data_IF_921503486043
#
_entry.id   IF_921503486043
#
_cell.length_a   1.000
_cell.length_b   1.000
_cell.length_c   1.000
_cell.angle_alpha   90.00
_cell.angle_beta   90.00
_cell.angle_gamma   90.00
#
_symmetry.space_group_name_H-M   'P 1'
#
loop_
_entity.id
_entity.type
_entity.pdbx_description
1 polymer ?
#
# COMPACT_ATOMS: atom_id res chain seq x y z
N UNK A 1 -31.76 22.75 -21.94
CA UNK A 1 -31.24 21.73 -20.86
C UNK A 1 -30.44 20.82 -21.78
N UNK A 2 -29.22 20.39 -21.78
CA UNK A 2 -28.67 19.55 -22.38
C UNK A 2 -28.29 18.31 -22.04
N UNK A 3 -28.75 16.86 -21.79
CA UNK A 3 -28.94 15.77 -21.34
C UNK A 3 -28.20 14.90 -21.36
N UNK A 4 -27.36 13.96 -20.92
CA UNK A 4 -26.68 13.11 -20.94
C UNK A 4 -26.85 11.86 -20.33
N UNK A 5 -27.29 10.94 -20.95
CA UNK A 5 -27.34 9.48 -20.78
C UNK A 5 -25.80 8.77 -19.86
N UNK A 6 -26.41 8.69 -18.47
CA UNK A 6 -25.41 7.84 -18.04
C UNK A 6 -25.82 6.39 -17.12
N UNK A 7 -24.73 5.74 -16.64
CA UNK A 7 -24.48 4.41 -15.83
C UNK A 7 -24.54 4.81 -14.62
N UNK A 8 -25.13 4.49 -13.46
CA UNK A 8 -25.17 4.66 -12.05
C UNK A 8 -24.61 3.63 -11.37
N UNK A 9 -23.60 3.21 -10.74
CA UNK A 9 -23.10 2.35 -9.71
C UNK A 9 -23.43 2.59 -8.76
N UNK A 10 -23.66 1.67 -7.80
CA UNK A 10 -23.60 1.37 -6.37
C UNK A 10 -22.18 1.86 -5.57
N UNK A 11 -20.76 1.18 -6.03
CA UNK A 11 -19.69 1.43 -5.55
C UNK A 11 -18.77 2.04 -6.32
N UNK A 12 -17.95 2.68 -6.64
CA UNK A 12 -16.86 3.19 -8.05
C UNK A 12 -15.89 2.04 -8.15
N UNK A 13 -15.85 0.88 -7.12
CA UNK A 13 -15.40 -0.50 -7.85
C UNK A 13 -15.55 -1.11 -8.48
N UNK A 14 -17.45 -1.48 -8.49
CA UNK A 14 -17.82 -1.71 -10.05
C UNK A 14 -18.07 -0.83 -10.97
N UNK A 15 -18.36 0.40 -10.94
CA UNK A 15 -17.61 1.22 -12.34
C UNK A 15 -16.24 1.26 -12.86
N UNK A 16 -15.39 0.94 -11.70
CA UNK A 16 -13.72 0.89 -12.14
C UNK A 16 -14.01 -0.40 -13.68
N UNK A 17 -14.49 -1.62 -13.53
CA UNK A 17 -14.62 -2.71 -14.16
C UNK A 17 -15.12 -2.08 -15.45
N UNK A 18 -16.31 -1.25 -15.49
CA UNK A 18 -16.84 -0.96 -17.09
C UNK A 18 -15.88 0.05 -17.20
N UNK A 19 -15.07 1.34 -16.64
CA UNK A 19 -13.91 1.85 -17.14
C UNK A 19 -12.76 1.38 -17.61
N UNK A 20 -11.85 0.11 -16.92
CA UNK A 20 -11.08 -0.32 -17.47
C UNK A 20 -11.70 -1.17 -18.73
N UNK A 21 -12.71 -1.75 -18.80
CA UNK A 21 -13.23 -2.23 -20.43
C UNK A 21 -13.49 -1.41 -21.49
N UNK A 22 -14.15 -0.24 -21.17
CA UNK A 22 -14.01 1.19 -22.01
C UNK A 22 -13.05 1.41 -22.45
N UNK A 23 -11.43 1.73 -21.46
CA UNK A 23 -10.27 2.40 -21.98
C UNK A 23 -9.65 1.54 -22.21
N UNK A 24 -9.41 0.06 -21.94
CA UNK A 24 -7.93 -1.28 -22.16
C UNK A 24 -7.69 -0.97 -23.42
N UNK A 25 -8.31 -0.85 -24.34
CA UNK A 25 -8.11 -0.53 -26.07
C UNK A 25 -8.65 -2.09 -26.51
N UNK A 26 -8.10 -2.24 -27.86
CA UNK A 26 -8.05 -3.31 -28.41
C UNK A 26 -8.76 -4.84 -28.07
N UNK A 27 -9.73 -4.94 -26.66
CA UNK A 27 -10.44 -6.32 -26.36
C UNK A 27 -11.29 -6.69 -27.96
N UNK A 28 -10.80 -6.59 -28.81
CA UNK A 28 -11.64 -6.97 -30.07
C UNK A 28 -12.81 -6.13 -30.33
N UNK A 29 -12.43 -4.60 -30.46
CA UNK A 29 -13.22 -3.59 -31.09
C UNK A 29 -14.30 -2.95 -29.94
N UNK A 30 -14.54 -3.68 -28.59
CA UNK A 30 -15.32 -3.12 -27.09
C UNK A 30 -14.99 -1.60 -27.21
N UNK A 31 -13.77 -1.15 -27.13
CA UNK A 31 -13.43 -0.67 -26.25
C UNK A 31 -13.58 0.79 -27.04
N UNK A 32 -14.28 1.86 -26.43
CA UNK A 32 -14.62 3.00 -27.54
C UNK A 32 -13.45 4.12 -26.93
N UNK A 33 -12.70 4.27 -26.35
CA UNK A 33 -12.23 5.72 -25.91
C UNK A 33 -10.83 4.91 -25.32
N UNK A 34 -9.19 5.16 -26.04
CA UNK A 34 -8.07 4.55 -25.29
C UNK A 34 -7.57 5.50 -24.23
N UNK A 35 -7.28 4.75 -23.61
CA UNK A 35 -6.63 5.67 -22.64
C UNK A 35 -4.95 5.47 -23.26
N UNK A 36 -4.19 6.51 -22.61
CA UNK A 36 -3.12 7.19 -23.07
C UNK A 36 -2.15 6.37 -22.01
N UNK A 37 -0.94 5.82 -21.95
CA UNK A 37 0.25 5.43 -21.33
C UNK A 37 0.22 5.29 -19.53
N UNK A 38 -0.05 6.82 -19.18
CA UNK A 38 -0.04 7.46 -18.03
C UNK A 38 -1.27 7.83 -17.30
N UNK A 39 -2.83 7.76 -17.96
CA UNK A 39 -3.91 7.05 -17.88
C UNK A 39 -4.23 6.11 -17.08
N UNK A 40 -3.87 5.04 -17.89
CA UNK A 40 -3.62 3.55 -17.39
C UNK A 40 -3.17 3.02 -16.26
N UNK A 41 -1.71 3.46 -16.44
CA UNK A 41 -1.13 3.20 -15.21
C UNK A 41 -1.40 4.17 -14.05
N UNK A 42 -1.90 5.19 -14.17
CA UNK A 42 -2.77 6.27 -12.79
C UNK A 42 -4.31 5.37 -12.47
N UNK A 43 -4.80 4.25 -13.63
CA UNK A 43 -6.04 3.55 -13.00
C UNK A 43 -5.72 2.97 -12.52
N UNK A 44 -4.50 1.29 -12.53
CA UNK A 44 -3.69 0.44 -12.22
C UNK A 44 -3.49 1.31 -10.65
N UNK A 45 -2.98 1.78 -10.36
CA UNK A 45 -2.53 2.63 -9.00
C UNK A 45 -3.18 2.79 -8.25
N UNK A 46 -4.63 3.23 -8.69
CA UNK A 46 -5.71 3.12 -8.23
C UNK A 46 -6.61 2.26 -7.64
N UNK A 47 -6.86 0.73 -8.62
CA UNK A 47 -7.52 0.02 -8.57
C UNK A 47 -6.84 -1.00 -8.33
N UNK A 48 -5.17 -1.03 -7.97
CA UNK A 48 -4.23 -2.45 -7.44
C UNK A 48 -3.16 -1.91 -6.38
N UNK A 49 -3.79 -0.43 -6.13
CA UNK A 49 -2.94 -0.18 -5.31
C UNK A 49 -1.11 0.19 -5.71
N UNK A 50 -0.78 -0.41 -6.87
CA UNK A 50 0.89 -0.16 -7.23
C UNK A 50 1.42 1.45 -8.24
N UNK A 51 2.53 2.21 -7.33
CA UNK A 51 2.46 3.31 -8.34
C UNK A 51 3.44 2.85 -8.71
N UNK A 52 3.98 3.17 -10.34
CA UNK A 52 4.87 3.01 -11.31
C UNK A 52 5.84 3.87 -10.83
N UNK A 53 7.26 3.20 -10.80
CA UNK A 53 8.32 5.02 -11.20
C UNK A 53 8.14 5.94 -11.35
N UNK A 54 7.86 5.40 -12.93
CA UNK A 54 7.62 6.91 -14.04
C UNK A 54 6.39 8.02 -13.06
N UNK A 55 5.29 7.31 -12.27
CA UNK A 55 3.99 8.20 -11.84
C UNK A 55 4.62 8.52 -11.00
N UNK A 56 5.52 8.17 -9.94
CA UNK A 56 6.03 8.67 -8.74
C UNK A 56 6.89 10.06 -8.66
N UNK A 57 7.66 9.86 -9.62
CA UNK A 57 8.59 10.80 -10.66
C UNK A 57 7.88 11.77 -10.75
N UNK A 58 6.42 11.58 -12.03
CA UNK A 58 5.28 12.70 -11.98
C UNK A 58 5.12 13.51 -10.70
N UNK A 59 4.49 12.57 -9.69
CA UNK A 59 3.94 12.86 -8.59
C UNK A 59 4.87 13.90 -7.66
N UNK A 60 6.42 13.66 -7.63
CA UNK A 60 7.55 14.22 -6.95
C UNK A 60 7.84 15.91 -7.29
N UNK A 61 7.90 15.73 -9.05
CA UNK A 61 7.84 17.00 -9.59
C UNK A 61 6.77 18.01 -9.62
N UNK A 62 5.45 17.45 -9.69
CA UNK A 62 4.65 18.13 -9.23
C UNK A 62 4.41 18.78 -7.94
N UNK A 63 5.03 18.05 -6.85
CA UNK A 63 4.77 18.69 -5.74
C UNK A 63 5.95 19.64 -5.19
N UNK A 64 6.85 19.47 -6.43
CA UNK A 64 8.11 20.79 -5.68
C UNK A 64 7.70 22.28 -6.16
N UNK A 65 7.91 22.90 -5.79
CA UNK A 65 8.03 24.36 -5.96
C UNK A 65 8.89 25.17 -6.78
N UNK A 66 9.71 24.67 -6.80
CA UNK A 66 10.95 24.96 -7.41
C UNK A 66 10.59 24.01 -8.93
N UNK A 67 9.68 23.37 -9.36
CA UNK A 67 9.96 23.31 -10.68
C UNK A 67 8.13 24.44 -11.49
N UNK A 68 8.45 24.91 -12.31
CA UNK A 68 8.02 25.68 -12.83
C UNK A 68 6.63 24.98 -13.34
N UNK A 69 5.07 25.75 -13.72
CA UNK A 69 3.98 25.19 -13.97
C UNK A 69 4.09 24.49 -15.28
N UNK A 70 4.36 25.47 -16.29
CA UNK A 70 4.42 25.27 -17.65
C UNK A 70 5.38 23.66 -17.70
N UNK A 71 6.01 23.68 -17.10
CA UNK A 71 6.48 21.69 -16.89
C UNK A 71 5.69 21.08 -16.41
N UNK A 72 5.25 21.18 -15.03
CA UNK A 72 4.55 20.86 -14.76
C UNK A 72 2.76 20.10 -15.45
N UNK A 73 2.47 20.98 -16.57
CA UNK A 73 1.32 20.87 -17.09
C UNK A 73 2.03 19.81 -18.07
N UNK A 74 3.28 20.21 -18.74
CA UNK A 74 3.97 19.72 -19.49
C UNK A 74 3.94 18.16 -19.49
N UNK A 75 4.02 17.74 -18.51
CA UNK A 75 4.33 16.10 -17.47
C UNK A 75 2.93 15.13 -18.18
N UNK A 76 2.19 15.81 -18.46
CA UNK A 76 1.01 15.14 -18.67
C UNK A 76 1.18 14.20 -20.44
N UNK A 77 2.24 15.21 -21.03
CA UNK A 77 2.55 14.30 -22.54
C UNK A 77 3.84 13.90 -22.15
N UNK A 78 4.15 13.25 -20.83
CA UNK A 78 5.54 12.80 -21.31
C UNK A 78 5.57 11.24 -21.55
N UNK A 79 6.56 10.67 -22.26
CA UNK A 79 6.77 9.44 -22.65
C UNK A 79 7.14 8.77 -21.29
N UNK A 80 6.18 8.31 -20.60
CA UNK A 80 6.56 7.40 -19.37
C UNK A 80 7.26 6.08 -19.92
N UNK A 81 7.03 5.34 -21.25
CA UNK A 81 8.25 4.22 -21.38
C UNK A 81 9.49 4.94 -21.81
N UNK A 82 9.44 6.34 -21.90
CA UNK A 82 11.30 6.30 -22.21
C UNK A 82 11.66 6.41 -20.63
N UNK A 83 10.86 7.20 -20.04
CA UNK A 83 11.31 7.48 -18.71
C UNK A 83 11.59 6.29 -17.82
N UNK A 84 10.52 5.10 -17.85
CA UNK A 84 11.03 4.23 -17.31
C UNK A 84 12.23 3.88 -17.66
N UNK A 85 12.50 3.02 -19.47
CA UNK A 85 13.90 2.79 -19.54
C UNK A 85 14.50 3.33 -19.15
N UNK A 86 14.85 4.48 -18.89
CA UNK A 86 16.13 5.41 -18.38
C UNK A 86 15.83 4.71 -16.73
N UNK A 87 14.80 4.71 -15.96
CA UNK A 87 14.65 4.42 -14.24
C UNK A 87 14.79 2.88 -14.23
N UNK A 88 14.67 2.15 -15.28
CA UNK A 88 15.39 0.75 -14.71
C UNK A 88 16.65 0.08 -15.10
N UNK A 89 17.82 1.14 -15.21
CA UNK A 89 18.90 1.21 -15.26
C UNK A 89 19.49 1.33 -13.87
N UNK A 90 20.44 0.75 -13.39
CA UNK A 90 20.77 1.15 -11.89
C UNK A 90 21.99 2.28 -11.76
N UNK A 91 22.83 2.02 -12.91
CA UNK A 91 23.42 3.32 -13.35
C UNK A 91 22.85 4.56 -13.44
N UNK A 92 22.17 4.48 -14.21
CA UNK A 92 20.76 6.31 -14.50
C UNK A 92 20.43 6.42 -13.10
N UNK A 93 20.34 5.22 -12.54
CA UNK A 93 19.61 6.09 -10.63
C UNK A 93 20.37 6.30 -10.31
N UNK A 94 21.52 5.32 -9.79
CA UNK A 94 22.89 6.06 -8.73
C UNK A 94 23.39 7.66 -9.49
N UNK A 95 23.25 7.89 -10.63
CA UNK A 95 23.52 9.42 -10.98
C UNK A 95 22.61 9.86 -11.03
N UNK A 96 21.66 9.89 -10.69
CA UNK A 96 20.26 10.66 -10.27
C UNK A 96 19.73 10.91 -8.83
N UNK A 97 21.06 9.85 -7.81
CA UNK A 97 20.62 10.10 -6.57
C UNK A 97 19.61 9.29 -6.18
N UNK A 98 18.98 8.04 -6.55
CA UNK A 98 18.01 7.29 -6.71
C UNK A 98 18.64 5.93 -6.78
N UNK A 99 17.16 5.39 -5.86
CA UNK A 99 16.99 4.26 -5.33
C UNK A 99 15.54 3.47 -5.71
N UNK A 100 15.43 2.44 -5.63
CA UNK A 100 14.22 1.63 -5.88
C UNK A 100 14.00 0.92 -4.60
N UNK A 101 13.48 0.96 -3.72
CA UNK A 101 12.91 -0.25 -2.48
C UNK A 101 11.40 -0.89 -2.62
N UNK A 102 11.18 -2.17 -2.92
CA UNK A 102 10.26 -2.72 -3.08
C UNK A 102 8.93 -2.09 -3.97
N UNK A 103 9.65 -1.55 -5.33
CA UNK A 103 9.06 -0.76 -5.96
C UNK A 103 8.39 0.83 -5.92
N UNK A 104 9.12 1.30 -4.44
CA UNK A 104 9.08 2.98 -4.19
C UNK A 104 10.59 3.16 -4.62
N UNK A 105 10.21 5.09 -4.84
CA UNK A 105 11.65 5.35 -5.40
C UNK A 105 11.52 5.85 -4.18
N UNK A 106 13.34 6.06 -3.85
CA UNK A 106 13.67 6.20 -2.38
C UNK A 106 15.04 7.16 -2.79
N UNK A 107 15.34 7.89 -1.90
CA UNK A 107 17.22 9.03 -2.19
C UNK A 107 17.08 8.98 -0.40
N UNK A 108 18.87 9.54 -0.65
CA UNK A 108 19.82 9.77 0.55
C UNK A 108 20.23 11.31 0.29
N UNK A 109 20.09 11.58 -1.10
CA UNK A 109 20.28 13.15 -1.67
C UNK A 109 19.52 13.43 -1.13
N UNK A 110 19.78 15.54 -0.85
CA UNK A 110 19.03 16.32 -1.08
C UNK A 110 17.56 16.08 -2.17
N UNK A 111 16.41 16.23 -1.67
CA UNK A 111 15.36 16.19 -2.78
C UNK A 111 15.70 17.81 -3.58
N UNK A 112 16.22 18.95 -3.59
CA UNK A 112 16.64 20.05 -4.53
C UNK A 112 17.60 19.37 -5.63
N UNK A 113 18.65 18.77 -5.17
CA UNK A 113 19.42 18.44 -5.94
C UNK A 113 19.38 16.64 -7.01
N UNK A 114 18.27 16.28 -6.61
CA UNK A 114 17.39 14.97 -7.13
C UNK A 114 16.35 15.70 -8.27
N UNK A 115 15.61 16.75 -7.98
CA UNK A 115 15.00 17.48 -9.13
C UNK A 115 15.53 18.35 -9.92
N UNK A 116 16.60 18.90 -9.89
CA UNK A 116 17.42 19.22 -10.90
C UNK A 116 17.96 18.51 -12.53
N UNK A 117 18.22 16.70 -11.66
CA UNK A 117 18.59 16.14 -12.16
C UNK A 117 17.53 15.36 -12.98
N UNK A 118 16.42 15.28 -12.33
CA UNK A 118 14.99 15.05 -13.29
C UNK A 118 14.59 15.70 -13.94
N UNK A 119 14.46 17.25 -13.46
CA UNK A 119 14.32 18.63 -14.20
C UNK A 119 14.68 18.09 -15.85
N UNK A 120 16.25 17.67 -15.94
CA UNK A 120 16.66 17.88 -17.09
C UNK A 120 16.23 16.61 -18.22
N UNK A 121 16.14 15.09 -17.22
CA UNK A 121 15.71 13.89 -17.76
C UNK A 121 14.26 14.60 -18.81
N UNK A 122 13.16 14.76 -18.06
CA UNK A 122 11.97 14.98 -18.48
C UNK A 122 12.13 16.02 -19.16
N UNK A 123 12.96 17.16 -19.25
CA UNK A 123 12.59 18.30 -20.43
C UNK A 123 13.59 17.59 -21.63
N UNK A 124 14.36 16.68 -21.74
CA UNK A 124 14.76 15.85 -22.88
C UNK A 124 13.48 15.03 -23.44
N UNK A 125 13.02 14.45 -22.41
CA UNK A 125 11.91 13.86 -23.17
C UNK A 125 10.94 14.07 -24.00
N UNK A 126 10.59 15.20 -23.29
CA UNK A 126 9.24 16.60 -23.48
C UNK A 126 9.63 17.20 -24.80
N UNK A 127 11.14 17.25 -25.28
CA UNK A 127 11.37 17.62 -26.51
C UNK A 127 11.21 16.41 -27.38
N UNK A 128 10.43 17.46 -28.68
CA UNK A 128 9.98 16.43 -30.07
C UNK A 128 11.48 15.67 -30.72
N UNK A 129 13.17 16.39 -30.63
CA UNK A 129 13.77 16.03 -31.28
C UNK A 129 14.61 14.35 -30.30
N UNK A 130 13.93 14.27 -29.17
CA UNK A 130 14.70 13.65 -28.45
C UNK A 130 14.24 11.81 -29.10
N UNK A 131 14.62 11.18 -29.12
CA UNK A 131 14.30 9.68 -29.78
C UNK A 131 15.11 8.71 -29.01
N UNK A 132 14.19 7.90 -29.10
CA UNK A 132 14.24 6.36 -28.19
C UNK A 132 15.37 5.74 -28.59
N UNK A 133 15.81 5.57 -29.69
CA UNK A 133 17.55 5.33 -29.85
C UNK A 133 18.24 6.03 -29.27
N UNK A 134 18.34 7.02 -28.35
CA UNK A 134 19.55 7.72 -27.97
C UNK A 134 19.39 6.94 -26.18
N UNK A 135 18.32 6.27 -25.93
CA UNK A 135 18.35 5.17 -24.42
C UNK A 135 17.80 4.00 -24.97
N UNK A 136 17.67 3.52 -25.60
CA UNK A 136 17.56 2.26 -25.95
C UNK A 136 18.33 0.95 -25.38
N UNK A 137 19.61 0.75 -25.27
CA UNK A 137 20.53 0.21 -24.93
C UNK A 137 21.19 0.95 -23.58
N UNK A 138 21.94 -0.22 -22.65
CA UNK A 138 22.58 0.39 -21.54
C UNK A 138 23.06 1.35 -21.87
N UNK A 139 24.15 1.26 -23.23
CA UNK A 139 25.42 1.94 -23.59
C UNK A 139 24.97 3.39 -23.12
N UNK A 140 23.69 3.36 -24.72
CA UNK A 140 22.95 4.91 -24.75
C UNK A 140 22.82 5.27 -23.75
N UNK A 141 22.09 4.80 -22.19
CA UNK A 141 21.58 5.20 -21.52
C UNK A 141 22.34 5.60 -20.55
N UNK A 142 23.92 4.95 -20.51
CA UNK A 142 24.92 5.32 -20.31
C UNK A 142 25.60 6.53 -20.51
N UNK A 143 25.68 6.54 -21.88
CA UNK A 143 26.55 7.89 -22.62
C UNK A 143 25.21 9.12 -22.43
N UNK A 144 24.11 9.08 -22.26
CA UNK A 144 22.82 9.94 -22.08
C UNK A 144 23.06 11.05 -21.13
N UNK A 145 23.09 9.99 -19.57
CA UNK A 145 23.29 10.32 -18.47
C UNK A 145 24.87 10.82 -17.83
N UNK A 146 25.77 10.55 -18.32
CA UNK A 146 27.12 10.91 -18.66
C UNK A 146 27.34 12.18 -19.08
N UNK A 147 26.47 12.43 -20.33
CA UNK A 147 26.92 13.89 -21.19
C UNK A 147 26.23 14.74 -19.92
N UNK A 148 25.35 15.00 -18.95
CA UNK A 148 24.42 16.06 -18.47
C UNK A 148 25.88 17.25 -17.90
N UNK A 149 25.87 18.39 -17.89
CA UNK A 149 26.70 19.30 -17.40
C UNK A 149 26.74 19.47 -15.98
N UNK A 150 27.54 19.54 -15.14
CA UNK A 150 27.93 19.67 -14.14
C UNK A 150 26.66 20.50 -13.33
N UNK A 151 25.73 21.07 -13.82
CA UNK A 151 25.20 22.01 -13.35
C UNK A 151 23.89 21.02 -13.38
N UNK A 152 23.62 20.56 -14.31
CA UNK A 152 22.44 19.74 -14.32
C UNK A 152 22.57 18.27 -13.43
N UNK A 153 23.56 18.37 -12.70
CA UNK A 153 23.98 16.49 -12.55
C UNK A 153 23.33 16.90 -10.79
N UNK A 154 22.77 15.93 -10.15
CA UNK A 154 22.85 16.64 -8.36
C UNK A 154 23.99 16.48 -8.06
N UNK A 155 24.28 16.95 -6.76
CA UNK A 155 24.99 16.69 -6.33
C UNK A 155 25.07 15.79 -4.89
N UNK A 156 25.63 14.73 -5.49
CA UNK A 156 24.97 13.31 -4.84
C UNK A 156 26.00 13.40 -3.35
N UNK A 157 26.84 14.15 -3.00
CA UNK A 157 27.55 14.20 -1.50
C UNK A 157 26.56 15.33 -0.52
N UNK A 158 25.71 16.36 -1.20
CA UNK A 158 24.45 16.83 -0.35
C UNK A 158 23.72 16.05 -0.12
N UNK A 159 23.71 15.21 1.06
CA UNK A 159 22.86 14.49 2.04
C UNK A 159 21.75 14.56 2.43
N UNK A 160 20.78 14.34 2.43
CA UNK A 160 19.33 14.62 3.47
C UNK A 160 19.79 14.25 4.67
N UNK A 161 19.57 14.58 5.52
CA UNK A 161 19.02 14.33 6.91
C UNK A 161 18.71 13.29 7.18
N UNK A 162 17.90 12.20 6.55
CA UNK A 162 17.31 11.26 6.26
C UNK A 162 17.03 10.90 5.27
N UNK A 163 16.75 9.37 4.94
CA UNK A 163 16.34 8.76 3.60
C UNK A 163 14.77 9.13 3.23
N UNK A 164 14.24 9.85 2.26
CA UNK A 164 13.19 9.78 2.14
C UNK A 164 12.69 9.26 0.45
N UNK A 165 11.20 9.35 0.33
CA UNK A 165 10.73 8.38 -0.14
C UNK A 165 9.50 10.03 -0.94
N UNK A 166 9.09 9.73 -2.43
CA UNK A 166 7.63 10.45 -2.81
C UNK A 166 6.86 10.89 -1.97
N UNK A 167 6.25 10.10 -1.10
CA UNK A 167 5.19 9.55 0.11
C UNK A 167 5.54 10.36 0.96
N UNK A 168 6.69 10.44 1.53
CA UNK A 168 7.04 10.97 3.09
C UNK A 168 7.00 12.57 2.27
N UNK A 169 7.22 13.09 1.02
CA UNK A 169 6.92 14.38 1.00
C UNK A 169 5.70 15.06 0.74
N UNK A 170 4.98 14.37 0.08
CA UNK A 170 3.07 14.43 -0.05
C UNK A 170 2.83 14.53 1.16
N UNK A 171 3.25 13.75 2.16
CA UNK A 171 3.00 13.37 3.23
C UNK A 171 2.98 15.07 4.33
N UNK A 172 4.42 15.82 4.14
CA UNK A 172 4.84 16.73 4.66
C UNK A 172 4.43 18.23 4.12
N UNK A 173 4.08 18.33 2.70
CA UNK A 173 3.40 18.97 2.20
C UNK A 173 1.53 19.19 2.38
N UNK A 174 1.13 17.94 2.65
CA UNK A 174 -0.08 17.83 3.63
C UNK A 174 -0.51 18.65 4.59
N UNK A 175 0.58 18.30 5.37
CA UNK A 175 0.94 18.86 6.45
C UNK A 175 1.03 20.48 6.79
N UNK A 176 1.85 20.83 5.79
CA UNK A 176 2.49 22.54 5.96
C UNK A 176 1.06 23.33 5.63
N UNK A 177 0.32 22.98 4.25
CA UNK A 177 -0.94 23.08 3.63
C UNK A 177 -2.14 23.22 5.14
N UNK A 178 -2.15 22.02 5.79
CA UNK A 178 -3.17 21.80 6.59
C UNK A 178 -2.83 22.96 7.89
N UNK A 179 -1.65 23.51 8.37
CA UNK A 179 -1.53 24.45 8.89
C UNK A 179 -1.95 26.04 8.56
N UNK A 180 -2.17 26.51 7.61
CA UNK A 180 -2.41 27.56 6.82
C UNK A 180 -3.52 27.88 7.37
N UNK A 181 -4.35 27.06 6.71
CA UNK A 181 -5.98 27.22 7.13
C UNK A 181 -6.71 26.23 8.13
N UNK A 182 -6.15 26.90 9.17
CA UNK A 182 -7.06 26.12 10.50
C UNK A 182 -6.52 27.82 11.53
N UNK A 183 -6.72 28.45 11.53
CA UNK A 183 -8.11 29.72 12.31
C UNK A 183 -9.41 29.16 11.94
N UNK A 184 -9.93 28.75 12.27
CA UNK A 184 -11.53 28.48 12.75
C UNK A 184 -12.25 26.73 12.76
N UNK A 185 -12.99 26.48 13.31
CA UNK A 185 -13.98 25.78 12.93
C UNK A 185 -13.66 23.94 13.53
N UNK A 186 -13.67 23.76 14.76
CA UNK A 186 -13.68 22.56 15.05
C UNK A 186 -14.61 21.80 14.55
N UNK A 187 -14.16 20.43 13.94
CA UNK A 187 -14.78 19.21 12.96
C UNK A 187 -14.58 18.55 12.49
N UNK A 188 -14.35 17.59 13.19
CA UNK A 188 -14.26 16.00 12.72
C UNK A 188 -12.69 15.79 12.26
N UNK A 189 -11.99 13.97 12.52
CA UNK A 189 -10.97 13.62 12.39
C UNK A 189 -11.08 12.19 11.59
N UNK A 190 -11.04 11.89 10.45
CA UNK A 190 -10.26 10.91 10.01
C UNK A 190 -9.62 11.02 8.14
N UNK A 191 -8.49 10.63 7.90
CA UNK A 191 -7.43 9.55 8.34
C UNK A 191 -6.44 10.20 7.90
N UNK A 192 -5.33 10.74 8.45
CA UNK A 192 -3.54 10.98 7.77
C UNK A 192 -2.92 9.41 8.23
N UNK A 193 -2.26 9.06 7.96
CA UNK A 193 -1.28 7.40 7.76
C UNK A 193 -0.48 8.20 9.20
N UNK A 194 -0.78 7.82 10.56
CA UNK A 194 -0.16 7.95 11.24
C UNK A 194 1.49 6.81 11.58
N UNK A 195 2.92 7.70 10.97
CA UNK A 195 3.73 6.78 11.37
C UNK A 195 3.65 6.09 12.82
N UNK A 196 3.20 4.61 12.74
CA UNK A 196 2.33 3.80 13.25
C UNK A 196 3.43 2.67 14.28
N UNK A 197 3.90 3.54 15.29
CA UNK A 197 5.08 2.46 16.30
C UNK A 197 4.81 1.37 16.63
N UNK A 198 3.04 0.91 16.58
CA UNK A 198 2.33 0.05 17.72
C UNK A 198 1.81 -0.86 16.32
N UNK A 199 1.82 -2.48 16.50
CA UNK A 199 1.31 -3.25 15.64
C UNK A 199 -0.88 -2.92 15.76
N UNK A 200 -1.36 -2.41 16.14
CA UNK A 200 -2.53 -2.23 16.54
C UNK A 200 -2.90 -0.81 16.82
N UNK A 201 -3.99 -0.24 16.31
CA UNK A 201 -3.94 1.20 16.34
C UNK A 201 -4.38 1.90 17.96
N UNK A 202 -4.04 2.49 18.84
CA UNK A 202 -4.35 3.40 19.77
C UNK A 202 -5.88 3.58 19.81
N UNK A 203 -6.39 4.07 18.74
CA UNK A 203 -7.68 4.18 18.37
C UNK A 203 -8.63 3.03 18.52
N UNK A 204 -8.27 2.11 18.11
CA UNK A 204 -9.16 0.87 18.34
C UNK A 204 -9.27 0.13 19.34
N UNK A 205 -11.04 0.45 19.98
CA UNK A 205 -11.06 -0.12 20.70
C UNK A 205 -12.14 -1.47 20.34
N UNK A 206 -11.42 -2.68 21.03
CA UNK A 206 -12.74 -4.01 20.55
C UNK A 206 -13.24 -4.09 22.28
N UNK A 207 -14.39 -4.70 22.40
CA UNK A 207 -15.02 -5.29 23.32
C UNK A 207 -14.82 -6.54 23.60
N UNK A 208 -13.89 -6.55 24.22
CA UNK A 208 -13.26 -8.25 24.55
C UNK A 208 -13.42 -8.75 25.73
N UNK A 209 -14.76 -9.78 26.32
CA UNK A 209 -15.01 -9.90 27.62
C UNK A 209 -14.12 -10.95 27.99
N UNK A 210 -13.34 -11.43 27.43
CA UNK A 210 -12.16 -12.31 28.43
C UNK A 210 -11.31 -11.56 28.67
N UNK A 211 -10.63 -11.92 30.11
CA UNK A 211 -9.62 -11.14 30.37
C UNK A 211 -8.38 -11.10 29.93
N UNK A 212 -7.82 -12.23 29.51
CA UNK A 212 -6.71 -12.73 28.90
C UNK A 212 -6.43 -12.36 27.57
N UNK A 213 -7.68 -12.40 26.47
CA UNK A 213 -7.04 -11.42 24.96
C UNK A 213 -7.52 -10.42 25.57
N UNK A 214 -8.17 -9.52 26.48
CA UNK A 214 -7.90 -8.37 25.99
C UNK A 214 -6.82 -8.04 26.75
N UNK A 215 -5.83 -8.21 27.78
CA UNK A 215 -5.08 -7.63 28.16
C UNK A 215 -3.85 -8.03 26.50
N UNK A 216 -3.74 -9.15 26.21
CA UNK A 216 -2.84 -9.63 25.16
C UNK A 216 -3.63 -8.31 23.72
N UNK A 217 -4.60 -8.04 23.62
CA UNK A 217 -4.73 -7.30 22.55
C UNK A 217 -4.72 -5.20 23.05
N UNK A 218 -4.36 -5.26 24.42
CA UNK A 218 -3.63 -4.02 24.94
C UNK A 218 -2.37 -3.81 25.22
N UNK A 219 -1.78 -5.46 24.80
CA UNK A 219 -0.23 -5.46 24.62
C UNK A 219 0.20 -5.30 23.24
N UNK A 220 -0.74 -6.00 22.22
CA UNK A 220 -0.26 -5.14 20.59
C UNK A 220 -0.98 -3.58 20.28
N UNK A 221 -1.94 -2.83 21.30
CA UNK A 221 -1.42 -1.43 21.25
C UNK A 221 -0.03 -0.81 21.72
N UNK A 222 0.40 -1.70 22.07
CA UNK A 222 1.68 -0.62 23.01
C UNK A 222 3.10 -1.43 22.77
N UNK A 223 3.26 -2.71 22.08
CA UNK A 223 4.53 -3.09 21.91
C UNK A 223 4.80 -2.54 20.75
N UNK A 224 6.23 -2.64 20.72
CA UNK A 224 6.74 -1.52 19.68
C UNK A 224 7.49 -2.03 17.95
N UNK A 225 6.78 -2.26 17.32
CA UNK A 225 6.39 -3.28 16.15
C UNK A 225 7.97 -3.21 15.45
N UNK A 226 8.12 -1.53 15.66
CA UNK A 226 10.10 -1.60 14.85
C UNK A 226 10.96 -2.13 15.56
N UNK A 227 11.06 -2.27 16.80
CA UNK A 227 11.94 -2.68 17.72
C UNK A 227 11.92 -4.02 17.80
N UNK A 228 10.43 -4.64 18.15
CA UNK A 228 10.09 -6.06 18.98
C UNK A 228 9.48 -6.83 17.47
N UNK A 229 10.21 -6.95 16.23
CA UNK A 229 9.38 -7.66 15.30
C UNK A 229 8.92 -8.82 15.45
N UNK A 230 9.76 -9.85 16.04
CA UNK A 230 9.51 -11.17 16.61
C UNK A 230 8.32 -10.99 17.85
N UNK A 231 8.48 -10.46 18.73
CA UNK A 231 7.26 -10.99 19.75
C UNK A 231 5.81 -9.95 19.60
N UNK A 232 6.09 -8.59 18.65
CA UNK A 232 4.83 -8.95 17.84
C UNK A 232 4.29 -9.52 17.33
N UNK A 233 4.89 -10.25 16.47
CA UNK A 233 4.07 -11.94 15.46
C UNK A 233 3.67 -13.10 16.18
N UNK A 234 4.70 -12.70 17.70
CA UNK A 234 4.23 -14.48 18.16
C UNK A 234 3.07 -13.46 19.01
N UNK A 235 2.86 -12.08 19.48
CA UNK A 235 1.43 -12.09 19.90
C UNK A 235 0.40 -11.97 19.14
N UNK A 236 0.56 -11.62 17.98
CA UNK A 236 -0.25 -11.37 16.96
C UNK A 236 -1.04 -12.64 16.46
N UNK A 237 -0.06 -14.10 16.73
CA UNK A 237 -0.58 -15.30 16.05
C UNK A 237 -1.60 -15.55 17.30
N UNK A 238 -1.05 -14.96 18.74
CA UNK A 238 -1.82 -16.11 19.85
C UNK A 238 -3.22 -14.99 20.03
N UNK A 239 -3.48 -13.64 19.52
CA UNK A 239 -4.28 -12.88 19.50
C UNK A 239 -5.27 -13.83 18.35
N UNK A 240 -4.96 -13.64 17.13
CA UNK A 240 -5.70 -14.37 15.93
C UNK A 240 -6.39 -15.79 16.35
N UNK A 241 -5.62 -16.64 16.97
CA UNK A 241 -6.26 -18.20 17.34
C UNK A 241 -6.90 -17.91 18.50
N UNK A 242 -7.03 -17.01 19.66
CA UNK A 242 -7.60 -16.98 20.50
C UNK A 242 -8.83 -16.23 20.46
N UNK A 243 -9.31 -15.41 19.42
CA UNK A 243 -10.28 -14.57 19.15
C UNK A 243 -11.09 -15.75 17.88
N UNK A 244 -10.77 -16.31 17.10
CA UNK A 244 -11.02 -17.31 16.68
C UNK A 244 -11.71 -19.22 17.69
N UNK A 245 -10.96 -18.86 17.95
CA UNK A 245 -11.57 -20.01 19.55
C UNK A 245 -12.45 -19.41 20.01
N UNK A 246 -12.50 -17.78 20.49
CA UNK A 246 -13.73 -17.53 21.51
C UNK A 246 -15.25 -17.57 20.29
N UNK A 247 -14.57 -17.18 19.19
CA UNK A 247 -16.13 -17.26 18.47
C UNK A 247 -16.58 -18.39 18.03
N UNK A 248 -15.48 -19.39 17.60
CA UNK A 248 -16.01 -21.02 17.31
C UNK A 248 -16.85 -21.43 19.58
N UNK A 249 -16.36 -21.03 20.14
CA UNK A 249 -16.75 -21.36 21.57
C UNK A 249 -18.43 -21.05 21.67
N UNK A 250 -18.36 -19.35 21.38
CA UNK A 250 -19.41 -18.51 21.77
C UNK A 250 -20.70 -18.87 20.99
N UNK A 251 -20.00 -19.56 19.15
CA UNK A 251 -21.46 -20.14 18.54
C UNK A 251 -21.70 -21.68 18.34
N UNK A 252 -21.27 -22.33 19.43
CA UNK A 252 -21.09 -23.68 19.47
C UNK A 252 -20.78 -24.57 17.94
N UNK A 253 -20.21 -24.05 17.40
CA UNK A 253 -19.55 -24.62 16.04
C UNK A 253 -17.95 -24.77 16.01
N UNK A 254 -17.71 -25.88 17.24
CA UNK A 254 -16.61 -26.45 17.87
C UNK A 254 -16.55 -28.02 16.82
N UNK A 255 -15.39 -28.69 16.37
CA UNK A 255 -15.71 -30.32 16.11
C UNK A 255 -15.67 -31.16 17.18
N UNK A 256 -16.59 -32.28 16.56
CA UNK A 256 -15.92 -33.41 17.42
C UNK A 256 -16.67 -33.26 18.67
N UNK A 257 -17.50 -32.81 19.06
CA UNK A 257 -17.66 -32.79 20.55
C UNK A 257 -16.81 -32.41 21.33
N UNK A 258 -15.68 -31.41 21.11
CA UNK A 258 -14.21 -31.05 22.24
C UNK A 258 -15.23 -29.83 23.03
N UNK A 259 -14.55 -30.36 24.28
CA UNK A 259 -15.08 -29.33 25.33
C UNK A 259 -14.77 -27.84 24.48
N UNK A 260 -13.23 -27.80 24.35
CA UNK A 260 -12.66 -26.42 23.72
C UNK A 260 -12.24 -26.15 21.93
N UNK A 261 -12.77 -25.29 21.35
CA UNK A 261 -11.99 -24.90 19.81
C UNK A 261 -10.55 -25.58 19.67
N UNK A 262 -9.35 -25.47 21.03
CA UNK A 262 -8.31 -25.97 20.78
C UNK A 262 -7.76 -27.62 20.96
N UNK A 263 -8.83 -27.89 21.71
CA UNK A 263 -9.05 -30.05 21.67
C UNK A 263 -9.35 -29.94 20.26
N UNK A 264 -9.97 -29.09 19.39
CA UNK A 264 -10.87 -29.46 18.41
C UNK A 264 -9.70 -30.43 17.53
N UNK A 265 -8.20 -30.85 17.15
CA UNK A 265 -7.63 -30.86 16.64
C UNK A 265 -7.56 -30.15 15.17
N UNK A 266 -8.29 -29.24 14.63
CA UNK A 266 -8.38 -28.37 14.03
C UNK A 266 -7.23 -27.92 14.00
N UNK A 267 -7.07 -27.51 12.72
CA UNK A 267 -5.92 -26.56 12.43
C UNK A 267 -6.52 -25.33 12.25
N UNK A 268 -5.27 -23.97 12.71
CA UNK A 268 -6.02 -22.69 12.62
C UNK A 268 -6.80 -22.31 11.55
N UNK A 269 -6.16 -22.83 10.30
CA UNK A 269 -6.59 -22.63 8.78
C UNK A 269 -8.50 -23.19 8.92
N UNK A 270 -8.19 -24.20 9.03
CA UNK A 270 -9.76 -24.81 9.27
C UNK A 270 -10.76 -24.21 10.26
N UNK A 271 -10.17 -23.76 11.20
CA UNK A 271 -10.94 -22.48 12.41
C UNK A 271 -11.50 -21.22 11.82
N UNK A 272 -10.79 -20.74 11.14
CA UNK A 272 -10.79 -19.15 10.51
C UNK A 272 -11.77 -19.62 9.25
N UNK A 273 -11.62 -20.48 8.43
CA UNK A 273 -12.25 -20.67 7.22
C UNK A 273 -13.94 -20.85 7.88
N UNK A 274 -14.18 -21.61 9.02
CA UNK A 274 -15.23 -21.83 9.56
C UNK A 274 -15.98 -20.69 10.34
N UNK A 275 -15.18 -19.80 11.29
CA UNK A 275 -15.77 -18.68 11.76
C UNK A 275 -16.27 -17.55 10.04
N UNK A 276 -15.33 -17.49 9.32
CA UNK A 276 -15.73 -16.85 8.13
C UNK A 276 -16.81 -17.12 7.24
N UNK A 277 -17.09 -18.54 6.96
CA UNK A 277 -18.63 -18.97 6.58
C UNK A 277 -19.77 -19.00 7.56
N UNK A 278 -19.63 -18.56 9.01
CA UNK A 278 -20.48 -18.53 9.54
C UNK A 278 -21.12 -17.08 9.59
N UNK A 279 -20.04 -15.96 9.56
CA UNK A 279 -20.18 -15.25 9.62
C UNK A 279 -20.65 -14.30 8.21
N UNK A 280 -20.36 -15.06 7.22
CA UNK A 280 -21.14 -15.11 6.13
C UNK A 280 -22.48 -15.06 5.70
N UNK A 281 -22.22 -16.65 6.46
CA UNK A 281 -24.04 -16.53 6.59
C UNK A 281 -25.34 -15.80 7.58
N UNK A 282 -24.36 -15.11 9.02
CA UNK A 282 -25.48 -14.25 9.63
C UNK A 282 -25.71 -13.03 9.19
N UNK A 283 -24.58 -12.43 7.56
CA UNK A 283 -25.09 -11.10 7.02
C UNK A 283 -23.90 -10.15 7.82
N UNK A 284 -23.11 -10.69 8.61
CA UNK A 284 -22.23 -10.06 9.73
C UNK A 284 -21.11 -9.64 8.96
N UNK A 285 -20.60 -10.62 7.73
CA UNK A 285 -19.79 -10.13 6.87
C UNK A 285 -19.83 -10.36 5.64
N UNK A 286 -19.65 -9.08 4.83
CA UNK A 286 -19.43 -9.25 3.07
C UNK A 286 -19.05 -10.51 2.52
N UNK A 287 -19.40 -10.98 1.35
CA UNK A 287 -18.84 -11.95 0.52
C UNK A 287 -17.21 -12.11 0.30
N UNK A 288 -16.81 -10.50 -0.35
CA UNK A 288 -15.96 -9.86 -0.65
C UNK A 288 -15.15 -9.78 0.21
N UNK A 289 -15.06 -9.37 1.43
CA UNK A 289 -14.51 -9.10 2.70
C UNK A 289 -13.77 -10.27 3.30
N UNK A 290 -14.86 -11.40 3.31
CA UNK A 290 -14.24 -12.96 3.35
C UNK A 290 -13.62 -13.69 2.84
N UNK A 291 -13.55 -13.33 1.41
CA UNK A 291 -12.71 -14.05 0.65
C UNK A 291 -11.52 -13.13 0.55
N UNK A 292 -11.39 -11.84 0.86
CA UNK A 292 -10.18 -10.88 0.59
C UNK A 292 -9.47 -11.17 2.36
N UNK A 293 -9.64 -11.80 3.23
CA UNK A 293 -9.52 -12.78 4.47
C UNK A 293 -9.30 -14.10 4.22
N UNK A 294 -9.76 -14.68 3.70
CA UNK A 294 -9.17 -15.86 2.87
C UNK A 294 -8.01 -16.31 2.50
N UNK A 295 -7.87 -15.23 1.29
CA UNK A 295 -6.91 -15.12 0.18
C UNK A 295 -5.44 -15.15 1.10
N UNK A 296 -5.82 -13.98 1.84
CA UNK A 296 -4.58 -13.71 2.90
C UNK A 296 -4.20 -14.64 3.81
N UNK A 297 -4.82 -15.35 4.48
CA UNK A 297 -4.38 -16.16 5.40
C UNK A 297 -4.27 -17.74 4.52
N UNK A 298 -4.46 -17.79 3.48
CA UNK A 298 -4.32 -19.30 2.53
C UNK A 298 -3.24 -19.04 1.69
N UNK A 299 -2.68 -17.79 1.48
CA UNK A 299 -1.39 -17.30 0.54
C UNK A 299 -0.26 -17.26 1.49
N UNK A 300 0.35 -18.75 0.89
CA UNK A 300 1.84 -18.88 1.14
C UNK A 300 3.03 -18.06 1.29
N UNK A 301 3.17 -17.35 0.56
CA UNK A 301 3.71 -15.94 0.52
C UNK A 301 3.14 -14.83 1.18
N UNK A 302 1.73 -14.48 2.01
CA UNK A 302 1.66 -13.61 2.99
C UNK A 302 2.24 -13.72 3.84
N UNK A 303 1.89 -12.33 4.59
CA UNK A 303 2.86 -12.22 6.31
C UNK A 303 1.95 -12.74 6.77
N UNK A 304 0.70 -12.81 6.61
CA UNK A 304 -0.03 -13.34 8.13
C UNK A 304 -0.54 -14.60 7.20
N UNK A 305 -0.30 -15.61 6.31
CA UNK A 305 -0.46 -16.69 6.11
C UNK A 305 0.08 -17.55 7.45
N UNK A 306 -0.79 -18.63 7.69
CA UNK A 306 -0.37 -19.44 9.01
C UNK A 306 0.52 -20.31 8.61
N UNK A 307 1.04 -20.56 7.55
CA UNK A 307 2.79 -20.63 7.32
C UNK A 307 3.61 -19.97 8.15
N UNK A 308 3.27 -18.62 7.14
CA UNK A 308 4.16 -17.52 7.72
C UNK A 308 4.23 -17.20 9.15
N UNK A 309 3.19 -17.45 10.15
CA UNK A 309 3.17 -17.12 11.07
C UNK A 309 3.79 -18.20 12.14
N UNK A 310 3.30 -19.54 11.50
CA UNK A 310 4.22 -20.18 11.95
C UNK A 310 5.71 -20.67 12.12
N UNK A 311 6.35 -20.09 10.62
CA UNK A 311 7.32 -19.42 10.46
C UNK A 311 8.06 -18.72 11.06
N UNK A 312 7.70 -17.79 11.76
CA UNK A 312 7.99 -16.67 12.57
C UNK A 312 8.02 -16.99 14.19
N UNK A 313 7.29 -18.08 14.40
CA UNK A 313 7.97 -19.10 16.12
C UNK A 313 8.88 -20.07 15.95
N UNK A 314 9.25 -20.58 14.66
CA UNK A 314 9.70 -22.00 14.58
C UNK A 314 10.77 -22.25 13.81
N UNK A 315 11.21 -21.40 12.45
CA UNK A 315 11.70 -21.03 12.21
C UNK A 315 13.04 -20.17 12.19
N UNK A 316 13.98 -20.49 12.25
CA UNK A 316 15.16 -19.65 12.98
C UNK A 316 15.60 -18.94 11.87
N UNK A 317 15.73 -18.94 10.71
CA UNK A 317 15.95 -18.69 9.20
C UNK A 317 14.73 -17.48 8.76
N UNK A 318 13.73 -17.37 9.14
CA UNK A 318 12.55 -16.45 9.13
C UNK A 318 12.19 -15.64 9.83
N UNK A 319 12.47 -14.54 9.27
CA UNK A 319 12.36 -12.96 10.36
C UNK A 319 10.88 -11.98 9.61
N UNK A 320 10.23 -12.04 10.67
CA UNK A 320 9.33 -11.09 10.45
C UNK A 320 9.83 -9.38 10.66
N UNK A 321 9.06 -8.99 9.61
CA UNK A 321 9.60 -7.58 9.54
C UNK A 321 8.20 -6.66 9.67
N UNK A 322 8.94 -5.78 10.39
CA UNK A 322 7.77 -4.66 11.13
C UNK A 322 7.05 -4.00 10.17
N UNK A 323 7.19 -3.66 8.91
CA UNK A 323 6.00 -2.78 7.76
C UNK A 323 4.85 -4.06 7.53
N UNK A 324 5.91 -5.16 6.86
CA UNK A 324 4.99 -6.74 6.61
C UNK A 324 3.99 -6.51 7.81
N UNK A 325 4.31 -6.96 9.24
CA UNK A 325 3.09 -7.29 10.22
C UNK A 325 2.16 -5.84 10.26
N UNK A 326 2.27 -4.63 10.35
CA UNK A 326 1.72 -3.43 9.91
C UNK A 326 0.60 -3.51 8.57
N UNK A 327 0.82 -4.02 7.62
CA UNK A 327 0.15 -4.07 6.98
C UNK A 327 -0.35 -5.36 6.39
N UNK A 328 -0.19 -6.66 7.13
CA UNK A 328 -0.78 -7.31 7.87
C UNK A 328 -1.93 -7.09 8.62
N UNK A 329 -1.53 -6.52 9.97
CA UNK A 329 -2.57 -5.99 10.07
C UNK A 329 -3.54 -5.39 9.77
N UNK A 330 -3.78 -4.05 9.07
CA UNK A 330 -4.43 -3.60 8.18
C UNK A 330 -5.36 -4.33 7.33
N UNK A 331 -5.15 -5.19 6.89
CA UNK A 331 -5.95 -6.35 6.22
C UNK A 331 -7.16 -7.05 6.73
N UNK A 332 -6.46 -7.41 7.94
CA UNK A 332 -7.46 -8.73 8.75
C UNK A 332 -8.41 -7.42 9.97
N UNK A 333 -7.80 -6.25 10.14
CA UNK A 333 -8.66 -5.06 11.12
C UNK A 333 -9.87 -5.77 11.15
N UNK A 334 -10.68 -5.39 10.02
CA UNK A 334 -12.09 -5.58 9.85
C UNK A 334 -12.68 -6.79 10.29
N UNK A 335 -11.97 -7.81 10.18
CA UNK A 335 -11.77 -9.12 10.64
C UNK A 335 -12.37 -9.32 12.05
N UNK A 336 -11.39 -8.71 12.56
CA UNK A 336 -11.44 -8.84 14.31
C UNK A 336 -12.41 -7.64 14.90
N UNK A 337 -12.86 -6.73 13.94
CA UNK A 337 -13.90 -5.72 14.51
C UNK A 337 -14.91 -6.60 14.78
N UNK A 338 -15.47 -6.99 13.07
CA UNK A 338 -16.82 -8.16 12.78
C UNK A 338 -17.05 -8.77 13.93
N UNK A 339 -16.10 -9.76 14.10
CA UNK A 339 -15.59 -11.15 15.03
C UNK A 339 -16.28 -10.73 16.53
N UNK A 340 -15.72 -9.51 17.20
CA UNK A 340 -15.96 -9.19 18.44
C UNK A 340 -17.52 -8.45 18.84
N UNK A 341 -17.83 -7.86 17.85
CA UNK A 341 -19.09 -7.51 17.48
C UNK A 341 -20.06 -8.17 17.49
N UNK A 342 -19.69 -9.39 16.60
CA UNK A 342 -20.98 -10.73 16.61
C UNK A 342 -20.65 -11.45 18.11
N UNK A 343 -19.56 -11.94 18.67
CA UNK A 343 -19.37 -12.18 19.85
C UNK A 343 -20.22 -11.21 21.11
N UNK A 344 -19.74 -10.18 20.93
CA UNK A 344 -20.77 -9.25 21.54
C UNK A 344 -22.43 -9.18 21.65
N UNK A 345 -22.53 -9.45 20.18
CA UNK A 345 -24.15 -9.64 19.65
C UNK A 345 -25.02 -10.64 20.50
N UNK A 346 -24.30 -11.75 20.73
CA UNK A 346 -24.70 -13.07 21.12
C UNK A 346 -24.82 -12.86 22.77
N UNK A 347 -24.69 -12.10 23.64
CA UNK A 347 -24.15 -11.70 24.32
C UNK A 347 -25.15 -11.03 25.45
#
# INVERSE_FOLDING_TARGET
>A
MKNIACAVFETPTEADIWIKRKHSGELNGIGTVTWNAQQKQRFEEKTEGKSSIPLQIITLLKSQEEVSDTIKDSLSKLNITNLQRLMSDPYVREHLGLEINNGILVSKVKVSEVIKGLLKVVTDILNPEFKVSDIYNREKRKQYIDNFDKSQKPDLSNEASEQWSVQDIENNKEQASRNSEKQEIKGDKNRKTRNRGALVPKSLNLHISNPKINKIFEELKHVQVKTCPNASSVLLRVFLELSVDAYLEKFDLVRNNAITACSSGESLQGKVGKVLNHMTQLGTMSNDLSKGIRSEINDKNSVLSIESLNAYVHNEFFYPKADNLITGWDNIESFFIQLWESIKNKE
#
